data_IF_510790350836
#
_entry.id   IF_510790350836
#
_cell.length_a   1.000
_cell.length_b   1.000
_cell.length_c   1.000
_cell.angle_alpha   90.00
_cell.angle_beta   90.00
_cell.angle_gamma   90.00
#
_symmetry.space_group_name_H-M   'P 1'
#
loop_
_entity.id
_entity.type
_entity.pdbx_description
1 polymer ?
#
# COMPACT_ATOMS: atom_id res chain seq x y z
N UNK A 1 -12.56 14.54 -20.23
CA UNK A 1 -12.07 13.67 -19.18
C UNK A 1 -10.92 13.10 -19.37
N UNK A 2 -9.52 13.74 -19.41
CA UNK A 2 -8.08 13.16 -19.84
C UNK A 2 -7.65 11.73 -19.41
N UNK A 3 -8.47 11.32 -17.79
CA UNK A 3 -7.63 10.36 -17.27
C UNK A 3 -8.80 8.83 -18.07
N UNK A 4 -9.48 9.05 -18.51
CA UNK A 4 -10.29 7.94 -18.78
C UNK A 4 -9.99 7.09 -20.22
N UNK A 5 -8.68 7.87 -21.09
CA UNK A 5 -8.25 7.11 -22.34
C UNK A 5 -7.06 6.18 -21.17
N UNK A 6 -6.51 7.31 -20.26
CA UNK A 6 -5.40 6.33 -19.68
C UNK A 6 -5.85 5.22 -18.90
N UNK A 7 -6.87 5.11 -18.53
CA UNK A 7 -7.80 3.92 -17.89
C UNK A 7 -8.05 3.14 -19.06
N UNK A 8 -8.53 3.20 -20.15
CA UNK A 8 -8.74 2.47 -20.75
C UNK A 8 -7.62 1.57 -21.43
N UNK A 9 -6.84 2.69 -22.11
CA UNK A 9 -5.23 1.26 -22.30
C UNK A 9 -4.84 0.64 -21.24
N UNK A 10 -5.03 0.69 -20.04
CA UNK A 10 -4.13 0.24 -18.54
C UNK A 10 -5.14 -1.05 -18.72
N UNK A 11 -6.45 -1.19 -19.25
CA UNK A 11 -7.38 -2.31 -18.81
C UNK A 11 -7.11 -3.01 -20.16
N UNK A 12 -6.99 -2.70 -21.54
CA UNK A 12 -6.88 -3.25 -22.92
C UNK A 12 -5.76 -3.76 -23.17
N UNK A 13 -4.34 -3.58 -22.30
CA UNK A 13 -3.28 -4.04 -22.35
C UNK A 13 -3.01 -5.10 -21.45
N UNK A 14 -3.41 -4.58 -20.19
CA UNK A 14 -2.99 -5.42 -18.33
C UNK A 14 -1.70 -5.84 -18.19
N UNK A 15 -1.32 -6.45 -17.63
CA UNK A 15 -0.18 -6.68 -17.13
C UNK A 15 -0.29 -7.84 -17.16
N UNK A 16 1.61 -8.47 -17.95
CA UNK A 16 1.27 -9.94 -18.24
C UNK A 16 1.99 -10.62 -16.93
N UNK A 17 1.69 -12.22 -17.25
CA UNK A 17 2.36 -12.71 -16.00
C UNK A 17 2.59 -14.07 -16.45
N UNK A 18 3.78 -14.84 -15.62
CA UNK A 18 4.22 -16.07 -15.26
C UNK A 18 3.09 -17.31 -15.23
N UNK A 19 2.38 -17.93 -15.89
CA UNK A 19 1.11 -18.62 -15.25
C UNK A 19 2.16 -19.92 -14.74
N UNK A 20 3.06 -20.66 -15.40
CA UNK A 20 3.56 -21.49 -15.16
C UNK A 20 4.63 -21.54 -13.89
N UNK A 21 5.10 -20.30 -13.49
CA UNK A 21 5.56 -20.03 -11.91
C UNK A 21 4.65 -20.14 -10.92
N UNK A 22 3.54 -19.59 -11.59
CA UNK A 22 2.53 -19.15 -10.63
C UNK A 22 1.88 -20.61 -10.22
N UNK A 23 1.74 -21.45 -11.22
CA UNK A 23 1.28 -22.86 -11.18
C UNK A 23 2.37 -23.66 -10.18
N UNK A 24 3.32 -23.56 -10.17
CA UNK A 24 4.35 -24.69 -9.25
C UNK A 24 4.51 -23.71 -8.22
N UNK A 25 4.36 -22.47 -7.64
CA UNK A 25 4.21 -22.09 -6.51
C UNK A 25 2.86 -22.55 -5.97
N UNK A 26 1.79 -22.77 -6.75
CA UNK A 26 0.33 -22.76 -6.21
C UNK A 26 0.40 -24.17 -5.66
N UNK A 27 1.47 -25.44 -6.02
CA UNK A 27 1.25 -26.67 -5.73
C UNK A 27 1.97 -27.14 -4.30
N UNK A 28 3.10 -25.84 -4.42
CA UNK A 28 3.80 -25.85 -3.12
C UNK A 28 3.35 -25.83 -1.93
N UNK A 29 2.27 -24.46 -1.82
CA UNK A 29 1.45 -23.88 -0.74
C UNK A 29 0.62 -25.06 -0.33
N UNK A 30 -0.07 -25.46 -1.35
CA UNK A 30 -1.19 -26.85 -1.07
C UNK A 30 -0.52 -27.59 -0.28
N UNK A 31 0.63 -27.75 -0.71
CA UNK A 31 0.75 -29.17 0.17
C UNK A 31 1.63 -28.75 1.34
N UNK A 32 2.39 -27.61 1.50
CA UNK A 32 2.25 -26.55 2.87
C UNK A 32 0.92 -26.75 3.97
N UNK A 33 -0.08 -26.53 3.15
CA UNK A 33 -1.11 -26.01 3.66
C UNK A 33 -1.84 -27.77 3.98
N UNK A 34 -1.72 -28.37 3.94
CA UNK A 34 -2.06 -30.14 4.17
C UNK A 34 -1.86 -30.42 5.22
N UNK A 35 -0.07 -29.58 5.12
CA UNK A 35 0.61 -30.17 6.58
C UNK A 35 0.22 -29.27 7.84
N UNK A 36 -0.09 -28.13 7.28
CA UNK A 36 -0.38 -27.12 8.90
C UNK A 36 -1.59 -27.84 9.24
N UNK A 37 -2.72 -27.96 8.14
CA UNK A 37 -3.69 -28.34 8.66
C UNK A 37 -4.09 -29.91 9.32
N UNK A 38 -3.38 -30.58 9.42
CA UNK A 38 -2.75 -31.97 10.09
C UNK A 38 -1.64 -31.40 11.12
N UNK A 39 -1.01 -30.58 11.64
CA UNK A 39 -0.59 -30.33 12.92
C UNK A 39 -1.18 -29.62 13.66
N UNK A 40 -2.08 -28.93 12.44
CA UNK A 40 -3.32 -28.26 13.68
C UNK A 40 -4.60 -29.11 14.36
N UNK A 41 -4.68 -30.33 13.53
CA UNK A 41 -5.47 -31.22 14.32
C UNK A 41 -4.71 -32.23 15.71
N UNK A 42 -4.12 -32.38 15.31
CA UNK A 42 -3.60 -33.33 15.93
C UNK A 42 -3.17 -32.80 17.44
N UNK A 43 -2.52 -30.97 17.26
CA UNK A 43 -2.29 -29.80 18.43
C UNK A 43 -4.06 -29.39 18.92
N UNK A 44 -4.97 -29.96 18.07
CA UNK A 44 -6.38 -29.57 18.92
C UNK A 44 -6.97 -30.78 19.17
N UNK A 45 -6.77 -32.04 19.15
CA UNK A 45 -7.43 -33.17 19.57
C UNK A 45 -8.43 -33.56 18.90
N UNK A 46 -8.51 -32.46 17.46
CA UNK A 46 -9.89 -32.92 16.50
C UNK A 46 -9.75 -32.05 15.20
N UNK A 47 -10.82 -32.46 14.42
CA UNK A 47 -10.73 -31.88 13.18
C UNK A 47 -11.57 -30.50 12.90
N UNK A 48 -11.04 -29.51 12.05
CA UNK A 48 -12.01 -28.69 12.15
C UNK A 48 -11.79 -27.86 11.01
N UNK A 49 -12.63 -27.02 10.72
CA UNK A 49 -12.24 -25.86 9.52
C UNK A 49 -10.99 -24.90 10.18
N UNK A 50 -9.95 -24.75 9.30
CA UNK A 50 -9.08 -23.89 9.34
C UNK A 50 -9.19 -22.36 8.55
N UNK A 51 -10.45 -22.53 7.67
CA UNK A 51 -11.16 -21.31 7.06
C UNK A 51 -12.35 -20.93 7.58
N UNK A 52 -13.20 -20.90 8.13
CA UNK A 52 -14.16 -20.71 8.94
C UNK A 52 -13.52 -20.05 10.19
N UNK A 53 -13.88 -18.83 10.53
CA UNK A 53 -13.47 -17.85 12.13
C UNK A 53 -13.96 -18.64 13.08
N UNK A 54 -15.23 -19.28 12.99
CA UNK A 54 -16.29 -19.62 14.18
C UNK A 54 -15.52 -21.04 14.22
N UNK A 55 -14.97 -21.88 13.74
CA UNK A 55 -14.62 -23.04 13.84
C UNK A 55 -13.57 -22.96 14.67
N UNK A 56 -12.43 -21.96 14.31
CA UNK A 56 -11.51 -21.24 15.05
C UNK A 56 -11.74 -20.86 16.32
N UNK A 57 -12.35 -19.86 16.44
CA UNK A 57 -12.50 -19.40 17.62
C UNK A 57 -13.51 -20.33 19.10
N UNK A 58 -13.84 -21.59 18.24
CA UNK A 58 -14.92 -22.84 18.83
C UNK A 58 -13.60 -23.54 19.82
N UNK A 59 -12.59 -23.52 18.44
CA UNK A 59 -11.12 -24.76 18.91
C UNK A 59 -10.38 -23.77 20.04
N UNK A 60 -10.07 -22.35 19.66
CA UNK A 60 -9.19 -21.60 20.66
C UNK A 60 -9.97 -21.43 22.48
N UNK A 61 -11.53 -20.96 21.83
CA UNK A 61 -11.85 -20.57 23.42
C UNK A 61 -12.97 -21.66 24.16
N UNK A 62 -13.29 -22.48 23.81
CA UNK A 62 -14.17 -23.49 24.31
C UNK A 62 -13.29 -24.58 24.14
N UNK A 63 -12.47 -25.23 23.05
CA UNK A 63 -11.96 -26.63 23.35
C UNK A 63 -10.82 -26.32 24.76
N UNK A 64 -9.71 -25.45 23.82
CA UNK A 64 -8.14 -25.40 24.28
C UNK A 64 -8.32 -24.39 25.60
N UNK A 65 -9.47 -23.24 25.51
CA UNK A 65 -9.88 -22.74 26.84
C UNK A 65 -8.98 -21.74 26.97
N UNK A 66 -8.16 -20.87 25.70
CA UNK A 66 -7.42 -19.88 26.03
C UNK A 66 -8.14 -18.88 26.16
N UNK A 67 -7.38 -17.66 26.97
CA UNK A 67 -7.71 -16.61 27.30
C UNK A 67 -8.60 -15.87 26.51
N UNK A 68 -9.88 -15.44 26.39
CA UNK A 68 -10.20 -13.97 25.53
C UNK A 68 -9.73 -13.03 25.83
N UNK A 69 -8.98 -12.39 25.22
CA UNK A 69 -8.77 -10.37 24.70
C UNK A 69 -9.95 -9.91 25.11
N UNK A 70 -9.58 -9.28 26.27
CA UNK A 70 -10.61 -7.77 26.72
C UNK A 70 -11.40 -6.81 25.70
N UNK A 71 -10.56 -6.93 24.51
CA UNK A 71 -10.78 -5.79 23.95
C UNK A 71 -11.67 -6.31 22.58
N UNK A 72 -11.56 -7.85 22.36
CA UNK A 72 -12.18 -8.46 21.16
C UNK A 72 -13.50 -9.08 21.50
N UNK A 73 -14.28 -8.81 22.38
CA UNK A 73 -15.78 -9.76 22.88
C UNK A 73 -16.89 -8.36 22.13
N UNK A 74 -16.71 -7.50 22.22
CA UNK A 74 -18.16 -6.28 22.16
C UNK A 74 -18.66 -6.64 20.92
N UNK A 75 -19.40 -7.34 21.19
CA UNK A 75 -20.85 -7.61 19.35
C UNK A 75 -21.04 -8.53 19.00
N UNK A 76 -20.06 -9.44 18.96
CA UNK A 76 -19.91 -10.49 18.19
C UNK A 76 -20.27 -11.49 18.00
N UNK A 77 -21.27 -12.87 17.83
CA UNK A 77 -21.34 -13.86 17.37
C UNK A 77 -20.67 -14.84 18.26
N UNK A 78 -18.96 -14.73 17.91
CA UNK A 78 -17.85 -15.06 18.65
C UNK A 78 -16.81 -14.67 18.82
N UNK A 79 -16.28 -15.01 19.40
CA UNK A 79 -14.75 -13.98 19.86
C UNK A 79 -13.99 -13.93 18.59
N UNK A 80 -13.18 -12.69 18.77
CA UNK A 80 -12.74 -12.58 17.31
C UNK A 80 -11.46 -13.14 17.48
N UNK A 81 -11.25 -13.70 16.10
CA UNK A 81 -10.34 -14.46 15.52
C UNK A 81 -8.85 -13.79 14.75
N UNK A 82 -9.06 -12.45 14.50
CA UNK A 82 -8.04 -11.60 13.69
C UNK A 82 -7.22 -11.63 14.28
N UNK A 83 -5.78 -10.91 13.03
CA UNK A 83 -4.12 -11.06 13.24
C UNK A 83 -3.76 -10.54 15.07
N UNK A 84 -4.90 -9.60 15.47
CA UNK A 84 -4.55 -9.28 16.95
C UNK A 84 -4.76 -9.96 18.07
N UNK A 85 -6.00 -10.45 17.63
CA UNK A 85 -6.44 -11.50 18.70
C UNK A 85 -5.45 -12.83 18.54
N UNK A 86 -4.78 -13.14 17.69
CA UNK A 86 -4.05 -14.44 17.58
C UNK A 86 -2.62 -13.89 17.71
N UNK A 87 -2.36 -12.44 17.70
CA UNK A 87 -0.84 -12.02 17.90
C UNK A 87 -0.85 -11.91 19.64
N UNK A 88 -2.08 -11.66 20.31
CA UNK A 88 -1.69 -11.32 21.94
C UNK A 88 -1.84 -13.28 22.40
N UNK A 89 -2.24 -13.93 21.75
CA UNK A 89 -2.34 -15.06 21.99
C UNK A 89 -1.18 -16.52 21.48
N UNK A 90 -0.29 -15.81 21.30
CA UNK A 90 1.25 -16.36 20.21
C UNK A 90 1.53 -17.17 21.37
N UNK A 91 2.21 -16.71 22.70
CA UNK A 91 2.34 -17.57 23.46
C UNK A 91 1.77 -19.31 24.57
N UNK A 92 0.31 -18.65 24.25
CA UNK A 92 -0.56 -19.40 25.18
C UNK A 92 -0.89 -21.23 24.28
N UNK A 93 -0.58 -21.09 23.44
CA UNK A 93 -0.57 -22.51 22.45
C UNK A 93 -0.02 -22.28 21.07
N UNK A 94 0.81 -23.53 21.11
CA UNK A 94 1.68 -23.88 19.58
C UNK A 94 0.66 -23.79 18.30
N UNK A 95 -0.73 -23.78 18.78
CA UNK A 95 -1.55 -24.26 17.24
C UNK A 95 -1.87 -22.68 16.75
N UNK A 96 -1.61 -21.36 17.71
CA UNK A 96 -1.88 -19.97 17.29
C UNK A 96 -0.77 -19.91 16.25
N UNK A 97 0.26 -19.58 16.05
CA UNK A 97 1.72 -19.81 15.23
C UNK A 97 0.88 -20.07 14.14
N UNK A 98 0.59 -21.74 14.00
CA UNK A 98 0.03 -22.87 12.78
C UNK A 98 -1.02 -22.57 12.20
N UNK A 99 -2.40 -21.57 12.87
CA UNK A 99 -3.59 -20.97 12.48
C UNK A 99 -3.11 -19.38 11.54
N UNK A 100 -1.81 -18.58 11.93
CA UNK A 100 -1.29 -17.66 11.54
C UNK A 100 -0.85 -17.68 10.47
N UNK A 101 0.40 -18.89 10.24
CA UNK A 101 1.03 -19.28 9.00
C UNK A 101 -0.02 -19.61 7.98
N UNK A 102 -0.89 -20.66 8.44
CA UNK A 102 -1.65 -21.03 7.82
C UNK A 102 -2.88 -19.98 6.50
N UNK A 103 -3.54 -19.09 7.32
CA UNK A 103 -4.15 -18.28 6.65
C UNK A 103 -3.38 -17.08 5.94
N UNK A 104 -1.99 -16.96 6.63
CA UNK A 104 -1.35 -16.03 5.36
C UNK A 104 -1.18 -16.81 4.07
N UNK A 105 -0.90 -18.10 4.34
CA UNK A 105 -0.67 -18.99 3.01
C UNK A 105 -1.91 -19.21 2.19
N UNK A 106 -2.99 -19.35 2.89
CA UNK A 106 -3.86 -20.15 2.13
C UNK A 106 -5.12 -18.37 1.55
N UNK A 107 -4.46 -17.08 2.13
CA UNK A 107 -4.68 -15.69 1.41
C UNK A 107 -3.97 -15.40 -0.09
N UNK A 108 -2.86 -15.64 0.27
CA UNK A 108 -1.59 -16.13 -0.86
C UNK A 108 -2.24 -17.28 -1.98
N UNK A 109 -2.67 -18.22 -1.80
CA UNK A 109 -3.04 -18.79 -2.51
C UNK A 109 -4.08 -18.59 -3.45
N UNK A 110 -5.75 -18.43 -2.55
CA UNK A 110 -6.59 -17.77 -2.81
C UNK A 110 -6.80 -16.43 -4.01
N UNK A 111 -6.18 -15.58 -2.93
CA UNK A 111 -6.68 -14.28 -3.41
C UNK A 111 -5.57 -14.36 -4.90
N UNK A 112 -3.91 -13.96 -5.07
CA UNK A 112 -3.26 -13.74 -5.48
C UNK A 112 -3.62 -14.54 -6.55
N UNK A 113 -2.50 -15.91 -6.62
CA UNK A 113 -2.43 -16.89 -7.28
C UNK A 113 -3.55 -17.54 -7.74
N UNK A 114 -4.73 -17.28 -6.89
CA UNK A 114 -6.08 -18.31 -7.52
C UNK A 114 -6.40 -16.87 -8.67
N UNK A 115 -6.81 -15.28 -8.37
CA UNK A 115 -6.91 -14.49 -9.95
C UNK A 115 -6.17 -14.50 -10.90
N UNK A 116 -4.72 -15.00 -10.78
CA UNK A 116 -4.19 -14.89 -11.78
C UNK A 116 -4.29 -16.56 -12.49
N UNK A 117 -4.21 -17.58 -12.03
CA UNK A 117 -4.99 -18.69 -12.52
C UNK A 117 -6.52 -18.77 -13.58
N UNK A 118 -7.37 -17.81 -12.57
CA UNK A 118 -8.75 -17.95 -12.89
C UNK A 118 -8.97 -16.94 -14.16
N UNK A 119 -8.18 -15.85 -14.33
CA UNK A 119 -8.10 -15.01 -15.03
C UNK A 119 -7.48 -13.90 -16.12
N UNK A 120 -5.83 -14.70 -15.70
CA UNK A 120 -4.94 -14.45 -16.71
C UNK A 120 -5.71 -15.21 -18.54
N UNK A 121 -5.69 -14.50 -19.38
CA UNK A 121 -5.58 -15.05 -21.04
C UNK A 121 -4.64 -14.99 -21.65
N UNK A 122 -4.16 -15.89 -22.63
CA UNK A 122 -3.27 -15.64 -23.51
C UNK A 122 -3.58 -14.70 -24.69
N UNK A 123 -2.93 -13.87 -24.81
CA UNK A 123 -2.51 -12.88 -25.81
C UNK A 123 -1.78 -13.60 -26.92
N UNK A 124 -2.78 -13.74 -27.94
CA UNK A 124 -1.60 -14.29 -29.07
C UNK A 124 -0.58 -13.16 -30.03
N UNK A 125 -0.93 -12.18 -29.84
CA UNK A 125 0.19 -11.73 -30.46
C UNK A 125 1.36 -11.22 -29.61
N UNK A 126 1.59 -11.53 -28.69
CA UNK A 126 2.70 -11.42 -27.56
C UNK A 126 3.46 -12.55 -27.31
N UNK A 127 2.67 -14.01 -27.27
CA UNK A 127 2.30 -15.30 -26.59
C UNK A 127 2.77 -15.27 -25.08
N UNK A 128 2.33 -14.17 -24.56
CA UNK A 128 2.18 -14.06 -23.30
C UNK A 128 0.49 -14.08 -22.44
N UNK A 129 1.24 -14.46 -21.70
CA UNK A 129 -0.37 -14.48 -20.43
C UNK A 129 -0.82 -13.37 -20.09
N UNK A 130 -1.79 -12.49 -19.76
CA UNK A 130 -1.89 -10.86 -19.48
C UNK A 130 -3.81 -11.07 -18.41
N UNK A 131 -3.17 -10.03 -17.87
CA UNK A 131 -4.15 -10.61 -16.78
C UNK A 131 -4.81 -8.48 -16.53
N UNK A 132 -6.53 -8.95 -16.79
CA UNK A 132 -6.79 -7.33 -16.95
C UNK A 132 -7.43 -7.41 -16.03
N UNK A 133 -7.98 -6.14 -15.23
CA UNK A 133 -8.57 -5.51 -14.03
C UNK A 133 -9.27 -4.45 -14.17
N UNK A 134 -10.53 -3.82 -13.83
CA UNK A 134 -11.59 -3.08 -14.09
C UNK A 134 -10.98 -2.46 -13.24
N UNK A 135 -10.64 -0.76 -13.58
CA UNK A 135 -10.74 0.36 -13.00
C UNK A 135 -11.56 1.18 -12.99
N UNK A 136 -12.33 1.44 -11.39
CA UNK A 136 -13.26 2.20 -10.87
C UNK A 136 -13.02 2.99 -10.85
N UNK A 137 -12.75 4.20 -11.23
CA UNK A 137 -12.88 5.93 -11.49
C UNK A 137 -13.40 6.35 -10.32
N UNK A 138 -14.75 6.17 -9.94
CA UNK A 138 -15.78 6.94 -9.03
C UNK A 138 -16.01 6.25 -7.80
N UNK A 139 -15.39 5.02 -7.59
CA UNK A 139 -15.81 4.31 -6.36
C UNK A 139 -15.62 4.90 -4.99
N UNK A 140 -14.59 5.40 -4.96
CA UNK A 140 -13.72 5.91 -3.16
C UNK A 140 -14.27 7.22 -3.44
N UNK A 141 -14.09 7.71 -2.25
CA UNK A 141 -14.87 8.90 -1.48
C UNK A 141 -13.34 10.03 -1.98
N UNK A 142 -12.01 9.18 -1.52
CA UNK A 142 -11.14 10.12 -1.42
C UNK A 142 -10.81 10.50 -2.90
N UNK A 143 -11.00 9.53 -4.33
CA UNK A 143 -11.40 10.27 -5.43
C UNK A 143 -9.71 9.33 -5.63
N UNK A 144 -9.16 8.17 -5.33
CA UNK A 144 -8.32 7.10 -5.29
C UNK A 144 -8.68 5.98 -6.45
N UNK A 145 -8.01 5.96 -7.13
CA UNK A 145 -8.94 4.65 -8.63
C UNK A 145 -8.47 3.22 -7.36
N UNK A 146 -9.28 2.33 -7.85
CA UNK A 146 -9.40 1.13 -7.26
C UNK A 146 -9.79 0.47 -8.63
N UNK A 147 -9.25 -1.40 -8.29
CA UNK A 147 -9.32 -2.12 -9.44
C UNK A 147 -9.63 -3.01 -8.97
N UNK A 148 -10.85 -3.55 -9.76
CA UNK A 148 -11.17 -5.18 -9.55
C UNK A 148 -11.44 -6.20 -10.33
N UNK A 149 -11.47 -7.52 -10.27
CA UNK A 149 -11.08 -8.34 -11.02
C UNK A 149 -10.30 -8.93 -11.81
N UNK A 150 -9.07 -8.60 -11.63
CA UNK A 150 -8.63 -8.68 -10.01
C UNK A 150 -8.14 -7.53 -8.94
N UNK A 151 -8.36 -7.43 -7.49
CA UNK A 151 -7.58 -6.23 -7.09
C UNK A 151 -6.29 -6.26 -6.99
N UNK A 152 -5.31 -5.78 -7.80
CA UNK A 152 -4.09 -5.79 -7.67
C UNK A 152 -3.07 -4.75 -7.41
N UNK A 153 -4.50 -4.07 -6.59
CA UNK A 153 -3.54 -2.84 -5.28
C UNK A 153 -3.30 -3.31 -4.75
N UNK A 154 -3.43 -4.99 -4.00
CA UNK A 154 -3.29 -5.41 -2.82
C UNK A 154 -2.68 -6.64 -2.75
N UNK A 155 -1.61 -6.70 -3.83
CA UNK A 155 -1.01 -8.03 -4.10
C UNK A 155 -0.07 -8.28 -2.38
N UNK A 156 -0.46 -9.68 -2.12
CA UNK A 156 0.38 -10.27 -1.15
C UNK A 156 1.76 -10.08 -0.77
N UNK A 157 2.36 -10.02 0.31
CA UNK A 157 3.72 -9.63 0.92
C UNK A 157 4.52 -11.02 0.56
N UNK A 158 5.51 -11.08 0.09
CA UNK A 158 6.34 -12.60 0.13
C UNK A 158 6.25 -12.89 1.56
N UNK A 159 6.12 -14.51 1.12
CA UNK A 159 5.89 -15.89 2.23
C UNK A 159 7.07 -16.56 2.12
N UNK A 160 7.52 -16.80 3.65
CA UNK A 160 8.50 -17.63 3.94
C UNK A 160 7.89 -18.88 4.60
N UNK A 161 8.48 -20.16 4.24
CA UNK A 161 7.78 -21.14 5.20
C UNK A 161 9.03 -22.95 4.83
N UNK A 162 8.49 -23.50 5.81
CA UNK A 162 9.51 -24.57 5.98
C UNK A 162 8.86 -25.83 5.49
N UNK A 163 8.84 -26.23 4.16
CA UNK A 163 8.24 -28.32 3.62
C UNK A 163 8.94 -29.03 4.50
N UNK A 164 8.15 -29.79 5.66
CA UNK A 164 8.93 -30.53 5.79
C UNK A 164 8.78 -32.18 4.77
N UNK A 165 9.41 -32.42 4.20
CA UNK A 165 9.29 -34.05 3.15
C UNK A 165 9.78 -35.05 3.74
N UNK A 166 8.56 -35.76 4.19
CA UNK A 166 9.17 -37.42 4.47
C UNK A 166 9.74 -37.92 6.07
N UNK A 167 9.57 -36.47 6.92
CA UNK A 167 9.78 -37.23 8.50
C UNK A 167 11.66 -37.21 8.38
N UNK A 168 12.12 -36.91 7.95
CA UNK A 168 14.22 -36.79 7.95
C UNK A 168 14.46 -35.44 8.49
N UNK A 169 15.40 -35.39 9.28
CA UNK A 169 15.67 -34.21 10.12
C UNK A 169 15.84 -32.99 9.02
N UNK A 170 15.22 -31.60 9.48
CA UNK A 170 15.53 -30.56 8.63
C UNK A 170 16.94 -30.47 8.46
N UNK A 171 17.44 -30.46 7.09
CA UNK A 171 18.65 -30.03 6.62
C UNK A 171 18.77 -28.42 6.22
N UNK A 172 19.24 -27.85 6.99
CA UNK A 172 19.32 -26.30 6.86
C UNK A 172 19.84 -25.88 5.32
N UNK A 173 18.87 -25.22 5.40
CA UNK A 173 18.53 -24.30 3.68
C UNK A 173 18.22 -25.17 2.44
N UNK A 174 18.07 -26.41 2.50
CA UNK A 174 17.24 -27.23 1.41
C UNK A 174 15.69 -27.19 1.49
N UNK A 175 15.40 -26.96 2.42
CA UNK A 175 13.61 -27.25 2.76
C UNK A 175 12.96 -25.58 2.97
N UNK A 176 13.90 -24.76 2.92
CA UNK A 176 13.27 -23.29 2.87
C UNK A 176 12.74 -22.61 1.67
N UNK A 177 11.23 -22.32 1.74
CA UNK A 177 10.51 -22.25 0.49
C UNK A 177 10.44 -20.49 0.45
N UNK A 178 10.21 -19.10 -0.23
CA UNK A 178 10.24 -18.22 -0.51
C UNK A 178 9.02 -18.09 -1.81
N UNK A 179 7.98 -17.26 -1.18
CA UNK A 179 7.18 -17.14 -2.88
C UNK A 179 6.94 -15.52 -2.97
N UNK A 180 7.03 -14.88 -3.42
CA UNK A 180 6.67 -13.37 -3.42
C UNK A 180 5.62 -13.38 -5.03
N UNK A 181 4.34 -13.04 -4.49
CA UNK A 181 3.25 -12.86 -5.44
C UNK A 181 4.08 -12.21 -6.82
N UNK A 182 4.85 -11.21 -6.45
CA UNK A 182 4.76 -10.31 -7.30
C UNK A 182 6.31 -10.28 -8.33
N UNK A 183 6.81 -11.46 -8.45
CA UNK A 183 7.17 -12.33 -9.40
C UNK A 183 6.89 -13.11 -10.33
N UNK A 184 5.67 -12.99 -10.22
CA UNK A 184 4.60 -13.90 -11.51
C UNK A 184 3.98 -12.52 -12.35
N UNK A 185 4.25 -11.42 -12.29
CA UNK A 185 3.93 -10.14 -12.67
C UNK A 185 5.12 -9.66 -13.80
N UNK A 186 4.62 -9.76 -14.96
CA UNK A 186 6.16 -9.78 -15.79
C UNK A 186 5.40 -8.77 -17.32
N UNK A 187 6.46 -8.00 -18.24
CA UNK A 187 5.87 -7.14 -18.81
C UNK A 187 4.90 -8.27 -20.20
N UNK A 188 4.37 -7.27 -20.45
CA UNK A 188 3.54 -8.27 -21.74
C UNK A 188 4.18 -8.34 -22.66
N UNK A 189 5.32 -7.71 -22.99
CA UNK A 189 6.04 -7.80 -24.23
C UNK A 189 7.50 -8.68 -24.08
N UNK A 190 8.03 -9.43 -25.13
CA UNK A 190 8.87 -9.87 -25.05
C UNK A 190 10.22 -9.24 -24.77
N UNK A 191 11.34 -9.55 -24.09
CA UNK A 191 12.56 -8.91 -23.03
C UNK A 191 12.35 -7.49 -22.88
N UNK A 192 11.06 -6.84 -22.82
CA UNK A 192 10.53 -5.48 -21.85
C UNK A 192 11.06 -5.86 -20.86
N UNK A 193 11.09 -4.56 -20.09
CA UNK A 193 11.32 -4.42 -18.96
C UNK A 193 9.97 -3.67 -17.73
N UNK A 194 9.79 -3.82 -16.20
CA UNK A 194 8.96 -2.91 -16.17
C UNK A 194 9.57 -1.82 -14.92
N UNK A 195 9.15 -0.44 -15.34
CA UNK A 195 9.57 0.37 -14.59
C UNK A 195 9.11 1.20 -13.46
N UNK A 196 9.16 1.05 -12.22
CA UNK A 196 8.17 1.23 -11.49
C UNK A 196 8.63 2.92 -10.72
N UNK A 197 7.73 4.03 -10.51
CA UNK A 197 8.16 4.85 -9.24
C UNK A 197 7.27 5.24 -8.44
N UNK A 198 7.64 5.54 -7.36
CA UNK A 198 6.69 5.47 -5.86
C UNK A 198 7.33 6.79 -5.53
N UNK A 199 5.84 7.60 -5.04
CA UNK A 199 6.48 8.90 -4.24
C UNK A 199 6.69 8.84 -2.71
N UNK A 200 7.83 9.40 -2.77
CA UNK A 200 8.70 9.36 -1.25
C UNK A 200 7.85 9.90 -0.48
N UNK A 201 7.23 9.79 0.69
CA UNK A 201 6.08 10.07 1.93
C UNK A 201 5.21 11.07 1.04
N UNK A 202 4.80 10.87 -0.28
CA UNK A 202 3.79 12.17 -0.28
C UNK A 202 2.81 12.49 0.49
N UNK A 203 1.96 11.75 1.22
CA UNK A 203 0.85 12.04 2.58
C UNK A 203 1.91 13.11 3.28
N UNK A 204 2.55 12.90 3.60
CA UNK A 204 3.51 13.65 4.66
C UNK A 204 4.10 14.97 4.56
N UNK A 205 4.56 15.13 2.74
CA UNK A 205 5.14 16.16 1.81
C UNK A 205 3.82 17.00 2.02
N UNK A 206 2.01 16.39 1.50
CA UNK A 206 0.92 16.71 1.56
C UNK A 206 0.52 17.92 2.81
N UNK A 207 1.31 17.33 3.90
CA UNK A 207 0.67 17.80 5.36
C UNK A 207 1.95 18.70 5.35
N UNK A 208 2.83 18.76 5.10
CA UNK A 208 3.72 19.90 5.22
C UNK A 208 3.41 20.86 4.63
N UNK A 209 2.83 20.82 2.96
CA UNK A 209 2.14 21.93 2.57
C UNK A 209 1.06 22.58 2.31
N UNK A 210 0.22 22.05 3.55
CA UNK A 210 -1.05 22.44 3.99
C UNK A 210 -0.71 22.75 5.14
N UNK A 211 -0.02 22.49 6.23
CA UNK A 211 -0.02 23.42 7.75
C UNK A 211 1.08 24.44 7.40
N UNK A 212 1.91 24.71 6.32
CA UNK A 212 2.93 25.52 6.35
C UNK A 212 3.59 25.01 7.53
N UNK A 213 4.16 24.44 8.17
CA UNK A 213 4.77 24.29 9.10
C UNK A 213 6.10 24.40 8.95
N UNK A 214 7.38 25.73 9.48
CA UNK A 214 8.47 26.00 8.71
C UNK A 214 9.75 24.51 9.34
N UNK A 215 9.28 24.00 10.31
CA UNK A 215 10.28 23.01 10.58
C UNK A 215 10.11 21.57 9.62
N UNK A 216 9.02 21.08 9.27
CA UNK A 216 8.61 20.37 8.85
C UNK A 216 8.89 20.52 7.08
N UNK A 217 8.80 21.63 6.66
CA UNK A 217 9.03 21.97 4.87
C UNK A 217 10.44 22.01 4.94
N UNK A 218 11.34 22.59 6.36
CA UNK A 218 13.08 22.77 6.10
C UNK A 218 13.54 21.12 5.97
N UNK A 219 12.33 20.11 7.10
CA UNK A 219 12.79 18.62 6.58
C UNK A 219 13.20 17.75 5.65
N UNK A 220 11.62 18.46 4.88
CA UNK A 220 11.74 17.38 4.17
C UNK A 220 11.94 18.16 2.85
N UNK A 221 12.33 19.30 2.39
CA UNK A 221 13.14 20.47 1.44
C UNK A 221 14.49 19.82 1.50
N UNK A 222 15.23 18.60 2.24
CA UNK A 222 16.52 18.15 2.15
C UNK A 222 16.67 17.06 1.49
N UNK A 223 17.73 16.95 0.25
CA UNK A 223 17.81 15.78 -0.29
C UNK A 223 18.15 14.75 0.12
N UNK A 224 18.75 14.76 1.28
CA UNK A 224 19.26 13.65 1.68
C UNK A 224 19.41 13.24 3.17
N UNK A 225 18.85 12.22 3.17
CA UNK A 225 18.29 11.96 4.44
C UNK A 225 17.15 11.16 4.74
N UNK A 226 17.04 9.94 6.08
CA UNK A 226 15.48 9.50 5.92
C UNK A 226 14.77 10.65 7.40
N UNK A 227 13.56 10.96 6.67
CA UNK A 227 12.94 12.02 6.99
C UNK A 227 11.98 11.70 8.43
N UNK A 228 12.35 10.58 8.75
CA UNK A 228 11.67 9.58 9.74
C UNK A 228 12.68 9.80 10.91
N UNK A 229 13.51 9.31 10.34
CA UNK A 229 15.16 9.90 11.35
C UNK A 229 14.87 10.88 11.57
N UNK A 230 15.72 11.99 11.02
CA UNK A 230 15.56 13.37 11.20
C UNK A 230 14.15 14.02 11.88
N UNK A 231 13.36 13.96 12.06
CA UNK A 231 11.63 14.17 12.53
C UNK A 231 12.15 13.45 14.06
N UNK A 232 12.59 12.18 14.33
CA UNK A 232 12.52 11.84 15.13
C UNK A 232 13.98 11.99 15.87
N UNK A 233 14.71 12.37 15.41
CA UNK A 233 16.19 13.18 15.86
C UNK A 233 15.72 14.78 16.97
N UNK A 234 14.63 15.16 15.61
CA UNK A 234 14.55 16.96 16.34
C UNK A 234 13.07 16.62 17.23
N UNK A 235 12.42 15.85 17.41
CA UNK A 235 11.33 15.90 18.24
C UNK A 235 11.81 15.35 19.39
N UNK A 236 13.07 14.14 20.07
CA UNK A 236 13.31 13.49 20.91
C UNK A 236 14.35 14.33 21.23
N UNK A 237 14.83 15.02 20.63
CA UNK A 237 16.59 16.02 21.01
C UNK A 237 17.69 15.30 20.46
N UNK A 238 17.25 14.39 20.39
CA UNK A 238 18.73 13.39 20.30
C UNK A 238 19.52 13.55 18.49
N UNK A 239 20.56 13.30 18.33
CA UNK A 239 21.36 13.44 17.28
C UNK A 239 20.96 12.83 16.40
N UNK A 240 20.62 12.88 14.80
CA UNK A 240 20.45 11.64 13.66
C UNK A 240 20.79 10.37 14.18
N UNK A 241 22.40 10.54 14.25
CA UNK A 241 23.33 9.02 14.22
C UNK A 241 23.02 8.77 15.57
N UNK A 242 22.27 8.74 16.44
CA UNK A 242 21.55 7.93 17.81
C UNK A 242 20.15 7.85 17.43
N UNK A 243 19.58 7.76 16.14
CA UNK A 243 18.19 7.52 16.34
C UNK A 243 18.14 5.95 15.83
N UNK A 244 17.64 5.06 16.92
CA UNK A 244 17.51 3.77 16.28
C UNK A 244 16.36 3.63 15.09
N UNK A 245 16.93 2.60 14.14
CA UNK A 245 15.89 1.65 13.34
C UNK A 245 14.36 1.55 14.26
N UNK A 246 14.44 1.28 15.16
CA UNK A 246 13.02 1.08 16.14
C UNK A 246 12.35 2.62 16.66
N UNK A 247 13.17 3.59 16.70
CA UNK A 247 13.21 5.31 16.79
C UNK A 247 12.18 5.66 15.53
N UNK A 248 12.62 5.38 14.70
CA UNK A 248 12.58 5.47 13.27
C UNK A 248 11.19 4.96 13.09
N UNK A 249 10.91 3.54 13.20
CA UNK A 249 9.58 3.00 12.81
C UNK A 249 8.47 3.05 13.77
N UNK A 250 8.77 3.57 14.94
CA UNK A 250 7.88 3.72 15.89
C UNK A 250 7.39 5.63 15.55
N UNK A 251 8.49 6.81 14.96
CA UNK A 251 8.03 7.88 14.47
C UNK A 251 7.19 7.74 12.98
N UNK A 252 7.71 7.04 11.98
CA UNK A 252 6.68 7.01 11.38
C UNK A 252 5.19 6.17 11.64
N UNK A 253 4.77 5.50 12.70
CA UNK A 253 3.72 5.02 12.91
C UNK A 253 2.72 6.36 13.53
N UNK A 254 3.91 6.78 14.77
CA UNK A 254 3.15 8.48 14.98
C UNK A 254 2.59 9.02 14.36
N UNK A 255 3.73 9.52 13.51
CA UNK A 255 3.43 10.26 12.41
C UNK A 255 1.86 10.13 11.35
N UNK A 256 1.92 8.95 10.80
CA UNK A 256 1.02 8.37 10.40
C UNK A 256 -0.47 8.35 11.04
N UNK A 257 -0.30 7.81 12.30
CA UNK A 257 -1.32 7.61 13.58
C UNK A 257 -2.49 9.30 13.79
N UNK A 258 -0.89 10.30 13.81
CA UNK A 258 -1.94 11.57 13.86
C UNK A 258 -2.20 12.18 12.71
N UNK A 259 -1.57 11.64 11.16
CA UNK A 259 -2.28 12.40 10.14
C UNK A 259 -3.58 11.72 9.56
N UNK A 260 -4.20 10.29 10.04
CA UNK A 260 -5.33 9.11 10.32
C UNK A 260 -5.93 10.06 11.45
N UNK A 261 -6.10 10.85 12.58
CA UNK A 261 -6.56 10.81 13.40
C UNK A 261 -7.00 9.97 14.49
N UNK A 262 -6.09 9.20 14.51
CA UNK A 262 -5.87 8.00 15.47
C UNK A 262 -6.16 8.36 16.85
N UNK A 263 -7.10 7.62 17.38
CA UNK A 263 -7.25 8.38 19.04
C UNK A 263 -6.11 7.31 19.95
N UNK A 264 -6.04 8.40 20.98
CA UNK A 264 -4.77 7.28 22.07
C UNK A 264 -4.48 5.98 21.97
N UNK A 265 -5.78 5.40 22.29
CA UNK A 265 -5.98 3.85 22.19
C UNK A 265 -5.52 3.17 21.42
N UNK A 266 -5.76 3.72 20.05
CA UNK A 266 -5.55 2.73 19.06
C UNK A 266 -3.83 3.50 18.73
N UNK A 267 -3.15 4.55 18.75
CA UNK A 267 -1.79 4.35 18.66
C UNK A 267 -1.32 4.02 19.60
N UNK A 268 -1.54 4.06 20.73
CA UNK A 268 -0.74 3.00 21.98
C UNK A 268 -0.53 1.86 21.35
N UNK A 269 -1.79 0.64 21.11
CA UNK A 269 -1.82 0.06 20.49
C UNK A 269 -0.58 -0.52 19.00
N UNK A 270 -0.69 1.08 18.42
CA UNK A 270 0.21 0.58 17.41
C UNK A 270 1.77 0.88 17.60
N UNK A 271 2.01 1.62 18.17
CA UNK A 271 3.17 2.00 19.46
C UNK A 271 3.51 0.96 20.27
N UNK A 272 3.05 0.42 20.44
CA UNK A 272 3.31 -1.05 21.56
C UNK A 272 3.26 -0.62 23.01
N UNK A 273 2.54 0.78 23.21
CA UNK A 273 3.09 1.43 24.92
C UNK A 273 1.77 1.81 25.59
N UNK A 274 1.70 2.61 26.82
CA UNK A 274 0.30 2.70 27.54
C UNK A 274 -0.31 3.74 26.81
N UNK A 275 -1.59 3.70 26.87
CA UNK A 275 -2.59 4.92 26.61
C UNK A 275 -2.20 5.90 26.85
N UNK A 276 -1.24 6.70 28.21
CA UNK A 276 -0.79 7.70 28.88
C UNK A 276 0.12 8.37 27.26
N UNK A 277 1.05 6.90 27.83
CA UNK A 277 2.24 7.69 26.93
C UNK A 277 1.92 7.84 25.84
N UNK A 278 1.04 6.92 25.32
CA UNK A 278 0.19 7.40 23.58
C UNK A 278 0.19 8.95 23.62
N UNK A 279 -0.63 9.26 24.81
CA UNK A 279 -1.21 10.64 24.64
C UNK A 279 -0.09 11.69 25.13
N UNK A 280 1.00 11.19 25.46
CA UNK A 280 1.91 12.35 25.81
C UNK A 280 3.13 12.56 24.72
N UNK A 281 3.43 11.29 23.90
CA UNK A 281 3.63 11.33 22.69
C UNK A 281 3.27 12.05 21.73
N UNK A 282 2.24 12.04 21.41
CA UNK A 282 0.78 12.81 20.49
C UNK A 282 0.80 14.59 21.16
N UNK A 283 1.08 14.99 22.29
CA UNK A 283 1.11 16.27 22.82
C UNK A 283 2.42 16.51 22.41
N UNK A 284 3.56 15.99 22.71
CA UNK A 284 4.99 16.35 22.42
C UNK A 284 5.41 16.22 20.88
N UNK A 285 4.79 15.85 20.20
CA UNK A 285 5.04 15.88 18.86
C UNK A 285 4.01 17.35 18.44
N UNK A 286 2.46 17.74 19.10
CA UNK A 286 1.95 18.46 18.54
C UNK A 286 2.79 19.79 18.96
N UNK A 287 3.24 19.86 19.88
CA UNK A 287 4.46 21.31 20.63
C UNK A 287 5.21 21.13 19.73
N UNK A 288 5.71 20.14 19.22
CA UNK A 288 7.00 20.46 18.28
C UNK A 288 7.15 21.04 16.68
N UNK A 289 5.33 20.48 16.12
CA UNK A 289 4.60 20.97 14.92
C UNK A 289 3.47 21.68 15.36
N UNK A 290 4.02 23.20 15.51
CA UNK A 290 2.59 23.59 16.17
C UNK A 290 1.66 24.53 14.89
N UNK A 291 2.13 24.30 13.67
CA UNK A 291 1.45 24.86 12.79
C UNK A 291 0.75 23.49 12.25
N UNK A 292 1.05 22.08 12.02
CA UNK A 292 0.46 21.15 11.82
C UNK A 292 -1.10 21.13 13.04
N UNK A 293 -0.63 21.28 14.06
CA UNK A 293 -1.73 21.27 15.37
C UNK A 293 -2.65 22.59 14.56
N UNK A 294 -2.40 23.75 14.41
CA UNK A 294 -3.46 24.44 13.71
C UNK A 294 -4.09 24.21 12.26
N UNK A 295 -3.51 23.80 11.67
CA UNK A 295 -3.61 23.37 10.50
C UNK A 295 -5.13 21.84 10.44
N UNK A 296 -4.65 20.64 11.46
CA UNK A 296 -5.44 20.06 11.77
C UNK A 296 -7.24 20.54 12.23
N UNK A 297 -6.65 21.39 13.85
CA UNK A 297 -8.03 22.22 13.53
C UNK A 297 -9.00 23.43 12.83
N UNK A 298 -8.22 23.63 11.71
CA UNK A 298 -8.65 24.62 10.73
C UNK A 298 -9.27 23.41 9.46
N UNK A 299 -8.80 22.64 9.34
CA UNK A 299 -9.59 21.66 8.75
C UNK A 299 -10.74 21.55 9.31
N UNK A 300 -10.86 20.98 10.36
CA UNK A 300 -12.20 20.26 10.95
C UNK A 300 -12.99 21.66 11.03
N UNK A 301 -12.81 22.35 11.63
CA UNK A 301 -13.98 24.07 12.05
C UNK A 301 -14.11 24.43 10.52
N UNK A 302 -13.15 24.42 9.72
CA UNK A 302 -13.78 24.37 7.68
C UNK A 302 -15.27 23.40 7.38
N UNK A 303 -14.39 22.15 7.84
CA UNK A 303 -15.65 21.06 7.33
C UNK A 303 -17.16 20.93 8.19
N UNK A 304 -16.83 21.85 9.46
CA UNK A 304 -18.13 21.64 10.34
C UNK A 304 -18.99 22.82 10.03
N UNK A 305 -18.29 24.19 9.76
CA UNK A 305 -18.65 25.16 8.58
C UNK A 305 -19.52 25.21 7.47
N UNK A 306 -18.74 24.91 6.69
CA UNK A 306 -18.84 24.34 5.48
C UNK A 306 -19.59 22.74 5.02
N UNK A 307 -19.46 21.95 6.06
CA UNK A 307 -19.74 20.65 5.66
C UNK A 307 -19.71 19.69 4.74
N UNK A 308 -18.25 20.10 3.97
CA UNK A 308 -17.31 19.75 3.14
C UNK A 308 -16.09 19.87 3.20
N UNK A 309 -15.10 19.05 3.08
CA UNK A 309 -13.69 19.71 2.96
C UNK A 309 -13.57 19.69 0.89
N UNK A 310 -12.18 20.43 0.72
CA UNK A 310 -11.30 20.72 -0.33
C UNK A 310 -9.95 19.97 -0.56
N UNK A 311 -9.98 19.13 -1.56
CA UNK A 311 -8.72 18.51 -2.06
C UNK A 311 -7.54 19.56 -2.56
N UNK A 312 -6.39 19.74 -3.05
CA UNK A 312 -5.38 20.27 -3.94
C UNK A 312 -5.86 20.70 -5.02
N UNK A 313 -6.61 20.28 -5.82
CA UNK A 313 -6.97 20.41 -7.10
C UNK A 313 -8.27 21.01 -7.27
N UNK A 314 -8.95 20.95 -5.78
CA UNK A 314 -10.77 21.56 -5.43
C UNK A 314 -11.80 20.63 -5.69
N UNK A 315 -11.37 19.17 -5.71
CA UNK A 315 -12.22 18.03 -5.65
C UNK A 315 -12.98 17.78 -4.22
N UNK A 316 -14.40 18.03 -3.75
CA UNK A 316 -14.74 18.54 -2.70
C UNK A 316 -15.57 17.31 -2.28
N UNK A 317 -15.20 16.71 -0.71
CA UNK A 317 -15.95 15.78 -0.29
C UNK A 317 -17.21 16.29 0.63
N UNK A 318 -18.29 15.61 0.67
CA UNK A 318 -19.17 16.28 1.77
C UNK A 318 -18.87 14.83 2.99
N UNK A 319 -19.34 16.02 4.04
CA UNK A 319 -19.02 15.28 5.10
C UNK A 319 -20.67 15.32 6.35
N UNK A 320 -21.39 15.20 5.79
CA UNK A 320 -22.78 15.97 6.44
C UNK A 320 -22.93 15.29 7.69
N UNK A 321 -22.61 14.21 8.28
CA UNK A 321 -22.04 13.52 9.90
C UNK A 321 -21.47 14.69 10.77
N UNK A 322 -20.67 15.62 9.82
CA UNK A 322 -19.70 16.18 10.86
C UNK A 322 -20.84 17.39 11.49
N UNK A 323 -21.60 17.88 10.87
CA UNK A 323 -22.84 18.86 11.54
C UNK A 323 -23.85 18.09 12.67
N UNK A 324 -24.70 16.61 11.75
CA UNK A 324 -25.79 16.41 11.97
C UNK A 324 -25.86 14.72 12.71
N UNK A 325 -24.69 14.44 12.56
CA UNK A 325 -24.06 13.56 13.42
C UNK A 325 -24.24 13.14 15.11
N UNK A 326 -24.20 11.68 15.59
CA UNK A 326 -24.30 12.09 17.17
C UNK A 326 -22.76 12.19 17.60
N UNK A 327 -22.03 12.13 18.81
CA UNK A 327 -20.88 11.97 19.15
C UNK A 327 -19.53 11.26 18.48
N UNK A 328 -20.23 9.91 18.21
CA UNK A 328 -19.14 9.11 17.96
C UNK A 328 -19.32 9.05 15.80
N UNK A 329 -20.23 9.66 15.29
CA UNK A 329 -20.33 9.82 13.71
C UNK A 329 -19.61 11.07 13.67
N UNK A 330 -19.77 12.49 14.50
CA UNK A 330 -18.86 13.70 14.42
C UNK A 330 -17.47 13.00 14.99
N UNK A 331 -16.57 12.58 15.30
CA UNK A 331 -15.38 12.42 15.87
C UNK A 331 -15.06 11.27 14.39
N UNK A 332 -15.95 10.41 13.87
CA UNK A 332 -15.76 9.87 12.28
C UNK A 332 -15.21 10.83 11.21
N UNK A 333 -16.32 11.86 11.30
CA UNK A 333 -16.24 12.86 10.45
C UNK A 333 -15.10 13.54 10.30
N UNK A 334 -14.81 13.59 11.39
CA UNK A 334 -13.92 15.19 11.93
C UNK A 334 -11.89 13.97 11.01
N UNK A 335 -12.03 12.76 11.42
CA UNK A 335 -10.81 12.09 11.30
C UNK A 335 -11.01 12.02 9.69
N UNK A 336 -12.22 11.55 8.66
CA UNK A 336 -12.48 12.05 7.66
C UNK A 336 -11.72 13.36 6.75
N UNK A 337 -12.62 14.04 7.59
CA UNK A 337 -12.13 15.60 6.94
C UNK A 337 -10.65 15.57 6.70
N UNK A 338 -9.62 15.77 7.65
CA UNK A 338 -8.20 15.63 7.63
C UNK A 338 -7.21 14.63 6.30
N UNK A 339 -7.96 13.58 7.15
CA UNK A 339 -7.71 12.03 5.23
C UNK A 339 -8.05 12.75 4.38
N UNK A 340 -9.21 13.35 3.88
CA UNK A 340 -9.02 13.06 3.05
C UNK A 340 -8.64 14.06 2.39
N UNK A 341 -8.46 15.35 2.81
CA UNK A 341 -8.07 16.47 2.41
C UNK A 341 -6.04 15.92 2.17
N UNK A 342 -5.07 15.13 2.99
CA UNK A 342 -4.06 14.31 2.24
C UNK A 342 -4.61 13.11 1.62
N UNK A 343 -5.05 12.51 1.49
CA UNK A 343 -5.47 11.12 0.17
C UNK A 343 -6.07 11.59 -0.92
N UNK A 344 -6.79 12.75 -0.64
CA UNK A 344 -7.61 13.15 -2.05
C UNK A 344 -6.28 13.73 -3.15
N UNK A 345 -5.85 14.52 -2.32
CA UNK A 345 -4.89 15.40 -2.83
C UNK A 345 -3.65 14.67 -3.23
N UNK A 346 -3.18 13.61 -2.89
CA UNK A 346 -2.24 12.69 -3.23
C UNK A 346 -2.86 11.91 -4.40
N UNK A 347 -4.36 11.22 -4.53
CA UNK A 347 -4.75 10.86 -5.96
C UNK A 347 -4.99 11.57 -6.77
N UNK A 348 -5.14 13.10 -6.96
CA UNK A 348 -5.57 14.11 -7.49
C UNK A 348 -4.03 14.42 -8.10
N UNK A 349 -2.67 14.58 -7.29
CA UNK A 349 -1.52 14.29 -8.04
C UNK A 349 -1.32 13.44 -8.75
N UNK A 350 -1.48 11.83 -8.17
CA UNK A 350 -0.46 10.59 -9.53
C UNK A 350 -1.55 10.65 -10.63
N UNK A 351 -3.18 10.80 -10.67
CA UNK A 351 -3.64 11.29 -11.56
C UNK A 351 -2.87 12.17 -12.78
N UNK A 352 -2.47 13.29 -12.07
CA UNK A 352 -2.44 14.11 -13.11
C UNK A 352 -0.73 13.90 -13.69
N UNK A 353 0.13 12.70 -12.82
CA UNK A 353 1.37 12.82 -13.28
C UNK A 353 1.47 11.51 -14.40
N UNK A 354 0.13 10.52 -14.39
CA UNK A 354 -0.13 9.21 -15.39
C UNK A 354 -0.94 10.14 -17.04
N UNK A 355 -1.67 11.36 -16.50
CA UNK A 355 -1.98 12.28 -17.76
C UNK A 355 -1.21 12.69 -18.31
N UNK A 356 0.33 13.43 -17.55
CA UNK A 356 1.62 13.80 -18.21
C UNK A 356 2.16 12.70 -19.47
N UNK A 357 2.06 11.50 -18.45
CA UNK A 357 3.26 10.74 -18.89
C UNK A 357 2.39 10.15 -20.38
N UNK A 358 0.80 9.54 -20.11
CA UNK A 358 0.25 9.14 -21.20
C UNK A 358 0.62 10.37 -22.54
N UNK A 359 0.33 11.32 -22.23
CA UNK A 359 0.13 12.65 -23.25
C UNK A 359 1.28 12.71 -23.90
N UNK A 360 3.11 12.12 -23.41
CA UNK A 360 3.92 12.16 -24.29
C UNK A 360 4.04 10.95 -24.62
N UNK A 361 3.55 9.87 -24.46
CA UNK A 361 4.20 8.46 -25.16
C UNK A 361 2.83 7.47 -25.95
N UNK A 362 1.44 8.47 -25.83
CA UNK A 362 0.44 7.51 -26.56
C UNK A 362 0.63 7.95 -28.24
N UNK A 363 0.05 7.37 -29.20
CA UNK A 363 0.03 7.49 -30.39
C UNK A 363 -1.12 8.23 -31.05
N UNK A 364 -2.18 8.30 -30.44
CA UNK A 364 -3.50 9.04 -31.02
C UNK A 364 -3.58 10.33 -30.43
N UNK A 365 -2.63 10.83 -29.32
CA UNK A 365 -2.53 12.38 -29.37
C UNK A 365 -2.48 13.11 -30.47
N UNK A 366 -3.24 13.91 -31.37
CA UNK A 366 -3.37 14.60 -32.52
C UNK A 366 -2.17 15.63 -32.20
N UNK A 367 -1.21 16.06 -32.65
CA UNK A 367 -0.42 16.88 -32.39
C UNK A 367 -0.91 18.21 -32.75
N UNK A 368 -1.89 18.78 -32.85
CA UNK A 368 -2.59 19.92 -33.28
C UNK A 368 -2.87 20.73 -32.03
N UNK A 369 -2.97 20.41 -30.94
CA UNK A 369 -3.55 21.21 -29.90
C UNK A 369 -2.99 21.55 -28.71
N UNK A 370 -1.67 21.02 -28.54
CA UNK A 370 -0.59 21.76 -27.52
C UNK A 370 0.86 21.31 -27.71
N UNK A 371 1.62 21.55 -28.10
CA UNK A 371 2.97 21.32 -28.19
C UNK A 371 3.72 21.67 -26.92
N UNK A 372 3.45 20.55 -25.77
CA UNK A 372 4.01 20.77 -24.57
C UNK A 372 5.53 20.13 -24.81
N UNK A 373 6.55 20.85 -24.10
CA UNK A 373 8.35 20.60 -25.02
C UNK A 373 8.29 19.30 -24.26
N UNK A 374 7.41 18.56 -23.28
CA UNK A 374 7.25 17.18 -22.91
C UNK A 374 7.21 16.12 -24.27
N UNK A 375 6.46 16.46 -24.41
CA UNK A 375 5.96 15.44 -25.84
C UNK A 375 6.83 15.69 -26.90
N UNK A 376 7.66 16.88 -27.26
CA UNK A 376 8.46 16.77 -28.49
C UNK A 376 9.58 15.81 -28.09
N UNK A 377 10.39 16.35 -26.76
CA UNK A 377 11.23 15.63 -26.12
C UNK A 377 11.37 14.40 -25.78
N UNK A 378 9.97 13.63 -25.60
CA UNK A 378 9.82 12.19 -25.42
C UNK A 378 9.16 11.03 -27.04
N UNK A 379 9.19 11.64 -27.54
CA UNK A 379 8.51 11.25 -28.66
C UNK A 379 8.73 9.93 -29.31
N UNK A 380 10.14 9.64 -28.90
CA UNK A 380 10.84 8.30 -29.31
C UNK A 380 10.18 7.09 -28.64
N UNK A 381 9.38 7.21 -27.32
CA UNK A 381 8.65 6.61 -26.52
C UNK A 381 7.41 5.81 -26.49
N UNK A 382 6.98 6.67 -28.14
CA UNK A 382 5.56 6.60 -28.40
C UNK A 382 6.04 4.82 -29.45
N UNK A 383 4.68 4.07 -28.79
CA UNK A 383 4.77 2.28 -28.90
C UNK A 383 5.95 1.91 -28.19
N UNK A 384 6.96 2.42 -27.36
CA UNK A 384 8.17 1.79 -27.19
C UNK A 384 7.69 1.75 -25.06
N UNK A 385 6.75 2.51 -24.76
CA UNK A 385 6.66 2.57 -23.10
C UNK A 385 5.01 2.37 -23.24
N UNK A 386 4.83 1.52 -21.94
CA UNK A 386 2.85 2.08 -21.40
C UNK A 386 3.26 2.16 -19.93
N UNK A 387 1.75 2.25 -19.84
CA UNK A 387 1.20 2.84 -18.46
C UNK A 387 0.69 1.22 -17.97
N UNK A 388 0.95 0.50 -17.45
CA UNK A 388 0.23 -0.92 -16.82
C UNK A 388 -0.68 -0.90 -15.84
N UNK A 389 -0.15 -0.36 -14.59
CA UNK A 389 -0.71 -0.13 -13.65
C UNK A 389 -0.67 1.18 -12.50
N UNK A 390 -1.66 1.37 -11.54
CA UNK A 390 -1.33 2.25 -10.57
C UNK A 390 -2.18 1.61 -9.12
N UNK A 391 -0.16 1.52 -7.92
CA UNK A 391 -0.36 1.11 -7.21
C UNK A 391 -0.55 1.99 -6.10
N UNK A 392 -1.52 2.81 -4.96
CA UNK A 392 -1.57 3.98 -4.32
C UNK A 392 -0.73 5.14 -4.74
N UNK A 393 0.73 5.23 -4.34
CA UNK A 393 1.71 6.39 -4.85
C UNK A 393 2.22 5.80 -5.64
N UNK A 394 2.50 4.53 -6.10
CA UNK A 394 3.16 3.93 -7.14
C UNK A 394 2.99 4.23 -8.70
N UNK A 395 3.44 4.46 -9.78
CA UNK A 395 3.00 3.81 -10.86
C UNK A 395 4.10 3.00 -11.32
N UNK A 396 3.18 1.98 -12.04
CA UNK A 396 4.10 0.68 -12.96
C UNK A 396 4.12 0.76 -14.18
N UNK A 397 4.97 0.89 -15.15
CA UNK A 397 5.32 1.15 -16.47
C UNK A 397 5.84 -0.25 -17.13
N UNK A 398 5.80 -0.58 -18.67
CA UNK A 398 6.34 -1.63 -19.11
C UNK A 398 7.57 -0.35 -20.19
N UNK A 399 8.57 -1.30 -20.34
CA UNK A 399 9.46 -0.37 -21.64
C UNK A 399 10.27 -1.64 -21.91
N UNK A 400 10.43 -0.69 -23.73
CA UNK A 400 11.83 -1.43 -24.31
C UNK A 400 13.19 -1.39 -23.75
N UNK A 401 13.84 -2.13 -22.93
CA UNK A 401 15.13 -2.01 -22.41
C UNK A 401 16.36 -1.18 -23.43
N UNK A 402 16.02 -0.49 -24.75
CA UNK A 402 16.72 0.45 -25.20
C UNK A 402 16.37 1.89 -25.27
N UNK A 403 14.95 2.48 -24.35
CA UNK A 403 14.34 3.43 -23.80
C UNK A 403 14.33 3.54 -22.27
N UNK A 404 15.03 2.74 -21.51
CA UNK A 404 14.73 2.78 -20.15
C UNK A 404 14.92 3.85 -19.04
N UNK A 405 16.17 4.71 -20.09
CA UNK A 405 16.76 5.47 -19.35
C UNK A 405 15.57 6.39 -19.76
N UNK A 406 15.37 6.90 -21.22
CA UNK A 406 14.45 7.86 -20.73
C UNK A 406 13.32 7.45 -20.93
N UNK A 407 12.42 7.06 -20.47
CA UNK A 407 11.29 6.49 -19.97
C UNK A 407 11.26 7.04 -18.06
N UNK A 408 12.23 6.18 -17.82
CA UNK A 408 12.73 7.06 -16.25
C UNK A 408 12.76 8.26 -16.07
N UNK A 409 13.66 9.44 -17.16
CA UNK A 409 13.31 10.76 -16.84
C UNK A 409 11.95 10.64 -17.40
N UNK A 410 11.34 10.70 -17.89
CA UNK A 410 9.78 11.16 -17.91
C UNK A 410 9.07 11.04 -17.46
N UNK A 411 9.18 9.79 -16.72
CA UNK A 411 8.31 9.23 -15.02
C UNK A 411 8.68 9.91 -14.36
N UNK A 412 10.01 10.46 -13.80
CA UNK A 412 10.58 10.90 -12.80
C UNK A 412 10.07 12.54 -13.08
N UNK A 413 9.83 13.23 -14.23
CA UNK A 413 9.98 14.39 -14.77
C UNK A 413 8.26 14.90 -14.43
N UNK A 414 7.67 13.43 -14.76
CA UNK A 414 5.98 13.99 -14.80
C UNK A 414 5.51 13.42 -13.20
N UNK A 415 6.20 12.63 -12.77
CA UNK A 415 5.77 12.58 -11.13
C UNK A 415 6.42 13.94 -10.05
N UNK A 416 6.98 14.12 -10.11
CA UNK A 416 8.02 15.17 -9.55
C UNK A 416 7.52 16.94 -9.66
N UNK A 417 6.99 17.03 -11.07
CA UNK A 417 6.54 18.27 -12.19
C UNK A 417 5.04 18.13 -11.73
N UNK A 418 4.15 17.33 -11.37
CA UNK A 418 2.77 16.81 -11.31
C UNK A 418 1.84 18.49 -10.86
N UNK A 419 2.85 18.91 -9.70
CA UNK A 419 2.21 20.59 -9.23
C UNK A 419 3.25 20.71 -8.53
N UNK A 420 3.12 22.15 -8.32
CA UNK A 420 3.62 22.78 -7.44
C UNK A 420 3.87 22.80 -5.72
N UNK A 421 4.48 22.56 -4.79
CA UNK A 421 4.36 22.48 -3.62
C UNK A 421 5.29 23.10 -2.55
N UNK A 422 4.93 23.62 -2.09
CA UNK A 422 6.01 23.51 -0.81
C UNK A 422 7.58 23.54 -0.14
N UNK A 423 7.42 21.75 -0.83
CA UNK A 423 8.29 21.03 -0.57
C UNK A 423 8.09 19.98 -1.79
N UNK A 424 9.77 19.75 -2.24
CA UNK A 424 9.45 19.13 -3.40
C UNK A 424 9.05 17.93 -3.03
N UNK A 425 8.71 17.30 -4.44
CA UNK A 425 7.80 15.76 -4.93
C UNK A 425 9.10 14.92 -5.26
N UNK A 426 9.52 13.99 -4.42
CA UNK A 426 10.96 12.99 -5.04
C UNK A 426 9.99 11.61 -5.21
N UNK A 427 10.53 11.07 -6.32
CA UNK A 427 10.13 9.94 -6.45
C UNK A 427 11.46 8.68 -6.29
N UNK A 428 10.82 7.42 -6.39
CA UNK A 428 12.04 6.48 -6.45
C UNK A 428 11.97 5.68 -7.19
N UNK A 429 12.64 5.68 -8.48
CA UNK A 429 12.56 4.76 -9.54
C UNK A 429 13.47 3.28 -9.31
N UNK A 430 12.68 2.49 -9.87
CA UNK A 430 13.13 1.16 -10.21
C UNK A 430 12.72 0.23 -11.16
N UNK A 431 13.93 -0.70 -12.05
CA UNK A 431 13.74 -1.28 -12.74
C UNK A 431 13.65 -3.24 -12.92
N UNK A 432 12.95 -3.29 -13.20
CA UNK A 432 13.25 -5.04 -13.19
C UNK A 432 12.79 -5.68 -14.04
N UNK A 433 12.71 -7.10 -14.42
CA UNK A 433 12.10 -8.17 -15.46
C UNK A 433 10.77 -8.44 -14.61
N UNK A 434 10.49 -8.52 -13.22
CA UNK A 434 9.15 -9.17 -12.80
C UNK A 434 9.41 -7.84 -11.74
N UNK A 435 8.18 -7.47 -11.25
CA UNK A 435 7.52 -6.85 -10.14
C UNK A 435 8.14 -7.27 -8.85
N UNK A 436 8.43 -8.41 -8.82
CA UNK A 436 9.13 -8.71 -7.05
C UNK A 436 10.46 -8.42 -7.90
N UNK A 437 11.55 -8.54 -8.72
CA UNK A 437 12.87 -8.36 -8.45
C UNK A 437 12.90 -6.69 -9.03
N UNK A 438 12.81 -6.11 -8.75
CA UNK A 438 13.14 -4.66 -9.00
C UNK A 438 14.13 -4.00 -8.32
N UNK A 439 15.42 -3.41 -8.88
CA UNK A 439 16.42 -3.26 -8.49
C UNK A 439 16.56 -1.14 -8.32
N UNK A 440 16.76 -0.68 -7.96
CA UNK A 440 16.95 1.12 -8.21
C UNK A 440 17.49 1.28 -8.95
N UNK A 441 16.97 2.29 -10.12
CA UNK A 441 17.20 3.16 -11.05
C UNK A 441 18.11 4.66 -10.73
N UNK A 442 19.06 5.25 -11.32
CA UNK A 442 19.09 6.67 -11.55
C UNK A 442 18.96 7.27 -12.70
N UNK A 443 18.26 8.06 -12.98
CA UNK A 443 18.00 8.69 -14.27
C UNK A 443 18.59 10.04 -14.26
N UNK A 444 20.40 9.99 -14.74
CA UNK A 444 21.01 10.90 -14.82
C UNK A 444 21.17 10.81 -16.17
#
# INVERSE_FOLDING_TARGET
MPLVNVLADMELWGIGVDIEGCLRARNILRDKLRSLEKKAFELAGMTFSLHNPADISNVLFKQLKLPIPETQNKGKLHPSTDKQCLDLLRNEHPIVPIIKEHRTLAKLLNCTLGSICSLAKLRLSTQRYTLHGHWLQTSTATGRLSIEEPNLQSVEHEVEFILDQNGKEVNSDADRYKVNARDFFVPTQENWLLLTADYSQIELRLMAHFSRDPSLIAQLSQPEGDVFTMIAAKWTGKNEDSVSPHDRDQTKRLIYGILYGMGANRLAEQLECSSDEAKEKIRSFKSSFPAVTSWLNETVSFCQEKGYIQTLKGRRRFLSKIKFGNAKEKSKAQRQAVNSVCQGSAADIIKIAMINIYSAISEDVDTAASSSSTETRFHMLKGRCRILLQVHDELVLEVDPSYAKEAAMLLQYSMENAVSLLVPLHVKLKVGKTWGSLEPLQAD
#
